data_IF_921313952121
#
_entry.id   IF_921313952121
#
_cell.length_a   1.000
_cell.length_b   1.000
_cell.length_c   1.000
_cell.angle_alpha   90.00
_cell.angle_beta   90.00
_cell.angle_gamma   90.00
#
_symmetry.space_group_name_H-M   'P 1'
#
loop_
_entity.id
_entity.type
_entity.pdbx_description
1 polymer ?
#
# COMPACT_ATOMS: atom_id res chain seq x y z
N UNK A 1 4.09 32.53 -20.67
CA UNK A 1 3.67 31.15 -20.03
C UNK A 1 5.02 30.68 -19.03
N UNK A 2 5.19 30.47 -18.36
CA UNK A 2 6.83 29.70 -17.93
C UNK A 2 5.99 28.01 -17.37
N UNK A 3 6.41 27.28 -17.77
CA UNK A 3 5.67 26.06 -17.80
C UNK A 3 6.77 25.79 -16.97
N UNK A 4 6.14 25.43 -15.61
CA UNK A 4 7.05 24.83 -14.04
C UNK A 4 7.55 23.37 -14.39
N UNK A 5 8.70 23.49 -14.63
CA UNK A 5 10.18 22.08 -15.08
C UNK A 5 9.08 21.48 -13.29
N UNK A 6 8.26 20.31 -13.43
CA UNK A 6 7.75 19.48 -12.55
C UNK A 6 9.51 18.92 -11.65
N UNK A 7 9.85 18.93 -10.88
CA UNK A 7 11.33 18.47 -10.47
C UNK A 7 10.59 16.56 -10.19
N UNK A 8 10.74 15.91 -11.22
CA UNK A 8 10.68 14.45 -10.59
C UNK A 8 10.91 14.13 -9.45
N UNK A 9 9.96 13.64 -8.55
CA UNK A 9 10.64 13.09 -7.24
C UNK A 9 11.17 11.65 -7.63
N UNK A 10 12.23 11.09 -7.25
CA UNK A 10 12.92 10.19 -7.83
C UNK A 10 11.58 9.35 -6.12
N UNK A 11 11.14 9.54 -5.82
CA UNK A 11 10.65 8.88 -4.53
C UNK A 11 9.22 9.13 -4.42
N UNK A 12 8.76 8.06 -4.17
CA UNK A 12 7.39 8.25 -4.04
C UNK A 12 6.67 9.05 -2.80
N UNK A 13 5.75 9.61 -3.25
CA UNK A 13 5.54 10.64 -2.26
C UNK A 13 4.73 9.79 -1.02
N UNK A 14 4.75 10.96 0.63
CA UNK A 14 3.82 10.75 1.68
C UNK A 14 2.64 10.97 1.13
N UNK A 15 1.36 9.96 1.44
CA UNK A 15 -0.17 9.68 1.47
C UNK A 15 -0.61 9.65 2.98
N UNK A 16 -1.18 10.83 2.94
CA UNK A 16 -2.06 10.25 4.12
C UNK A 16 -3.74 10.73 4.13
N UNK A 17 -4.64 10.54 4.71
CA UNK A 17 -6.36 10.88 4.88
C UNK A 17 -6.39 12.41 4.39
N UNK A 18 -7.16 12.82 3.09
CA UNK A 18 -7.17 14.17 2.62
C UNK A 18 -6.52 14.34 1.40
N UNK A 19 -5.72 13.31 0.75
CA UNK A 19 -4.72 12.96 -0.09
C UNK A 19 -5.54 12.63 -1.35
N UNK A 20 -5.47 13.58 -2.68
CA UNK A 20 -6.07 12.78 -4.16
C UNK A 20 -5.36 12.66 -5.02
N UNK A 21 -5.66 12.08 -6.39
CA UNK A 21 -5.17 12.25 -7.26
C UNK A 21 -4.43 10.58 -7.62
N UNK A 22 -3.34 10.99 -8.94
CA UNK A 22 -3.01 9.43 -9.43
C UNK A 22 -1.71 8.67 -8.03
N UNK A 23 -1.29 9.28 -7.49
CA UNK A 23 -0.60 9.23 -6.67
C UNK A 23 -1.47 7.82 -5.68
N UNK A 24 -2.29 8.65 -5.09
CA UNK A 24 -3.87 7.71 -4.33
C UNK A 24 -4.22 6.45 -5.31
N UNK A 25 -4.47 7.15 -6.27
CA UNK A 25 -5.09 6.28 -7.49
C UNK A 25 -3.85 4.85 -7.71
N UNK A 26 -2.36 5.23 -7.41
CA UNK A 26 -1.62 3.69 -7.83
C UNK A 26 -1.73 3.26 -6.27
N UNK A 27 -1.82 3.85 -5.30
CA UNK A 27 -1.68 3.01 -3.83
C UNK A 27 -2.99 2.12 -3.85
N UNK A 28 -4.27 2.67 -4.19
CA UNK A 28 -5.65 2.28 -4.01
C UNK A 28 -5.82 0.60 -5.31
N UNK A 29 -4.37 0.87 -6.29
CA UNK A 29 -4.52 -0.14 -7.03
C UNK A 29 -3.81 -1.49 -6.43
N UNK A 30 -2.74 -1.29 -6.03
CA UNK A 30 -1.82 -1.94 -5.55
C UNK A 30 -2.55 -2.90 -4.05
N UNK A 31 -3.37 -1.84 -3.28
CA UNK A 31 -3.92 -2.13 -1.87
C UNK A 31 -5.39 -3.24 -2.96
N UNK A 32 -5.90 -2.99 -3.76
CA UNK A 32 -6.95 -4.21 -4.19
C UNK A 32 -6.05 -5.33 -4.85
N UNK A 33 -4.69 -5.09 -5.67
CA UNK A 33 -4.10 -6.41 -6.15
C UNK A 33 -4.04 -7.11 -5.19
N UNK A 34 -3.75 -6.99 -3.45
CA UNK A 34 -2.89 -7.75 -2.46
C UNK A 34 -4.01 -7.81 -1.71
N UNK A 35 -5.76 -7.11 -1.85
CA UNK A 35 -6.50 -7.63 -1.60
C UNK A 35 -7.32 -8.94 -1.91
N UNK A 36 -7.06 -9.04 -3.87
CA UNK A 36 -7.41 -10.42 -4.28
C UNK A 36 -6.29 -11.41 -4.39
N UNK A 37 -5.11 -11.21 -4.13
CA UNK A 37 -4.03 -12.10 -4.11
C UNK A 37 -4.06 -12.58 -2.46
N UNK A 38 -4.48 -12.26 -1.52
CA UNK A 38 -4.43 -12.64 -0.17
C UNK A 38 -5.80 -13.47 -0.09
N UNK A 39 -6.75 -13.25 -0.96
CA UNK A 39 -7.76 -14.88 -0.75
C UNK A 39 -7.51 -16.00 -1.09
N UNK A 40 -6.29 -16.30 -0.74
CA UNK A 40 -6.08 -17.63 -0.93
C UNK A 40 -6.04 -18.68 0.30
N UNK A 41 -6.61 -19.94 0.10
CA UNK A 41 -6.53 -20.84 1.42
C UNK A 41 -4.91 -21.13 2.27
N UNK A 42 -5.46 -20.73 3.25
CA UNK A 42 -4.16 -20.78 4.03
C UNK A 42 -2.53 -19.95 4.10
N UNK A 43 -2.94 -18.67 3.14
CA UNK A 43 -1.97 -17.52 3.12
C UNK A 43 -2.65 -16.42 3.58
N UNK A 44 -1.46 -15.52 4.60
CA UNK A 44 -1.99 -14.52 5.43
C UNK A 44 -2.92 -13.59 4.64
N UNK A 45 -3.74 -13.15 4.99
CA UNK A 45 -4.64 -12.15 4.62
C UNK A 45 -4.10 -10.41 5.12
N UNK A 46 -3.64 -9.89 4.25
CA UNK A 46 -3.35 -8.36 4.68
C UNK A 46 -3.98 -7.23 4.79
N UNK A 47 -5.12 -7.44 3.91
CA UNK A 47 -6.35 -6.62 4.02
C UNK A 47 -7.77 -7.36 3.58
N UNK A 48 -8.67 -7.02 4.49
CA UNK A 48 -10.17 -7.91 4.64
C UNK A 48 -10.94 -7.34 3.68
N UNK A 49 -10.74 -6.04 3.76
CA UNK A 49 -11.78 -5.09 2.60
C UNK A 49 -11.15 -4.59 1.39
N UNK A 50 -11.75 -4.83 -0.02
CA UNK A 50 -11.03 -3.89 -1.22
C UNK A 50 -11.68 -2.69 -0.96
N UNK A 51 -10.25 -1.75 -1.45
CA UNK A 51 -10.35 -0.52 -1.80
C UNK A 51 -11.10 0.17 -2.51
N UNK A 52 -12.59 1.56 -2.35
CA UNK A 52 -12.58 2.02 -3.48
C UNK A 52 -11.78 3.02 -4.45
N UNK A 53 -11.77 2.84 -5.55
CA UNK A 53 -10.92 2.60 -6.32
C UNK A 53 -10.96 4.81 -7.29
N UNK A 54 -11.78 5.27 -6.01
CA UNK A 54 -12.08 6.75 -6.84
C UNK A 54 -10.57 7.45 -6.70
N UNK A 55 -9.15 7.24 -6.09
CA UNK A 55 -8.09 8.21 -6.14
C UNK A 55 -8.58 9.31 -4.75
N UNK A 56 -9.19 8.48 -4.20
CA UNK A 56 -9.08 9.56 -2.74
C UNK A 56 -8.54 8.66 -1.72
N UNK A 57 -7.82 9.22 -0.78
CA UNK A 57 -7.33 8.81 0.54
C UNK A 57 -8.22 9.10 1.36
N UNK A 58 -9.26 8.70 1.77
CA UNK A 58 -10.48 8.80 2.82
C UNK A 58 -10.56 7.68 3.92
N UNK A 59 -11.28 7.81 4.73
CA UNK A 59 -11.11 7.47 6.13
C UNK A 59 -11.11 5.74 5.46
N UNK A 60 -11.75 5.19 4.82
CA UNK A 60 -11.63 3.84 4.21
C UNK A 60 -10.19 3.43 3.68
N UNK A 61 -9.62 4.21 3.00
CA UNK A 61 -8.60 3.72 2.54
C UNK A 61 -7.50 3.58 3.92
N UNK A 62 -7.67 5.13 4.62
CA UNK A 62 -6.60 5.54 5.67
C UNK A 62 -6.75 3.57 6.36
N UNK A 63 -7.99 3.52 7.01
CA UNK A 63 -8.36 2.20 7.60
C UNK A 63 -7.64 0.74 6.85
N UNK A 64 -7.90 0.69 5.64
CA UNK A 64 -7.24 -0.52 4.97
C UNK A 64 -5.76 -0.46 5.63
N UNK A 65 -4.84 0.78 4.66
CA UNK A 65 -3.37 0.73 4.58
C UNK A 65 -3.20 0.82 6.52
N UNK A 66 -3.73 0.98 7.69
CA UNK A 66 -3.56 0.73 8.76
C UNK A 66 -3.49 -1.21 9.33
N UNK A 67 -4.84 -1.42 8.24
CA UNK A 67 -4.78 -3.21 8.46
C UNK A 67 -3.51 -3.89 7.67
N UNK A 68 -3.46 -3.38 6.65
CA UNK A 68 -1.91 -3.58 5.70
C UNK A 68 -0.77 -3.52 6.69
N UNK A 69 -0.66 -2.45 7.25
CA UNK A 69 0.69 -2.21 8.29
C UNK A 69 0.90 -3.21 9.10
N UNK A 70 -0.44 -3.60 9.85
CA UNK A 70 -0.33 -4.57 10.72
C UNK A 70 -0.14 -5.59 10.67
N UNK A 71 -0.77 -6.32 9.62
CA UNK A 71 -0.79 -6.92 9.19
C UNK A 71 0.62 -7.77 8.62
N UNK A 72 1.16 -7.18 7.39
CA UNK A 72 2.28 -7.48 7.21
C UNK A 72 3.38 -7.39 8.15
N UNK A 73 3.56 -6.56 9.30
CA UNK A 73 4.69 -6.69 10.05
C UNK A 73 4.47 -7.79 11.22
N UNK A 74 3.04 -8.50 11.32
CA UNK A 74 2.63 -9.97 11.77
C UNK A 74 3.04 -11.46 11.14
N UNK A 75 3.48 -10.95 9.96
CA UNK A 75 3.06 -12.15 8.94
C UNK A 75 4.58 -12.69 7.89
N UNK A 76 5.36 -11.10 7.73
CA UNK A 76 6.43 -11.05 7.14
C UNK A 76 7.33 -10.22 8.42
N UNK A 77 8.54 -11.41 8.73
CA UNK A 77 9.85 -11.06 9.67
C UNK A 77 10.57 -10.78 8.90
N UNK A 78 11.80 -10.95 9.14
CA UNK A 78 12.73 -9.70 8.85
C UNK A 78 13.47 -11.06 7.96
N UNK A 79 14.27 -10.44 6.78
CA UNK A 79 14.72 -9.23 6.43
C UNK A 79 13.50 -7.85 5.50
N UNK A 80 12.83 -8.06 6.25
CA UNK A 80 11.27 -7.33 6.03
C UNK A 80 10.99 -5.93 6.34
N UNK A 81 10.47 -4.90 5.95
CA UNK A 81 10.97 -3.46 5.89
C UNK A 81 9.63 -3.44 7.78
N UNK A 82 10.17 -3.17 8.47
CA UNK A 82 9.13 -2.96 9.96
C UNK A 82 8.60 -1.63 9.38
N UNK A 83 7.06 -1.67 9.46
CA UNK A 83 6.29 -0.66 9.12
C UNK A 83 5.39 0.15 10.69
N UNK A 84 5.64 1.10 10.76
CA UNK A 84 4.70 2.07 11.68
C UNK A 84 3.53 2.06 11.24
N UNK A 85 2.54 1.58 12.14
CA UNK A 85 1.08 1.55 12.56
C UNK A 85 0.52 3.12 12.22
N UNK A 86 0.59 3.83 11.27
CA UNK A 86 -0.42 4.94 11.34
C UNK A 86 -1.05 5.37 10.22
N UNK A 87 -1.32 4.41 9.39
CA UNK A 87 -1.89 5.10 7.93
C UNK A 87 -1.73 5.93 7.49
N UNK A 88 -0.45 6.09 7.24
CA UNK A 88 0.42 7.18 6.59
C UNK A 88 1.37 6.21 5.85
N UNK A 89 1.15 6.37 4.24
CA UNK A 89 2.17 5.71 3.30
C UNK A 89 3.05 6.52 3.32
N UNK A 90 4.40 6.07 3.60
CA UNK A 90 6.02 6.37 3.46
C UNK A 90 6.89 5.54 2.79
N UNK A 91 8.23 5.42 2.56
CA UNK A 91 9.21 4.57 1.86
C UNK A 91 9.04 3.54 2.40
N UNK A 92 8.86 3.07 3.54
CA UNK A 92 8.56 1.87 4.24
C UNK A 92 7.34 1.08 3.66
N UNK A 93 6.01 2.05 3.88
CA UNK A 93 4.79 0.97 3.50
C UNK A 93 4.87 0.84 2.05
N UNK A 94 5.33 1.65 1.00
CA UNK A 94 5.78 1.51 -0.48
C UNK A 94 6.38 -0.24 -0.59
N UNK A 95 7.49 0.51 -0.06
CA UNK A 95 8.64 -0.94 -0.07
C UNK A 95 7.69 -2.45 -0.11
N UNK A 96 6.83 -2.58 1.34
CA UNK A 96 6.31 -3.52 2.07
C UNK A 96 5.35 -3.71 0.84
N UNK A 97 4.34 -2.67 0.17
CA UNK A 97 3.31 -2.94 -0.77
C UNK A 97 3.96 -3.89 -2.33
N UNK A 98 5.09 -3.05 -2.63
CA UNK A 98 6.08 -3.96 -3.46
C UNK A 98 6.02 -5.46 -3.13
N UNK A 99 6.87 -5.60 -1.61
CA UNK A 99 7.50 -6.84 -1.40
C UNK A 99 5.98 -7.95 -1.02
N UNK A 100 4.97 -7.39 -0.86
CA UNK A 100 4.06 -8.11 -0.38
C UNK A 100 3.24 -9.11 -1.89
N UNK A 101 3.46 -7.98 -3.26
CA UNK A 101 3.06 -8.31 -4.28
C UNK A 101 4.01 -9.21 -5.07
N UNK A 102 5.07 -9.13 -4.70
CA UNK A 102 6.31 -10.01 -5.03
C UNK A 102 6.59 -11.56 -4.24
N UNK A 103 5.59 -11.51 -2.99
CA UNK A 103 5.77 -12.95 -2.46
C UNK A 103 4.34 -12.89 -2.67
N UNK A 104 2.76 -12.99 -2.56
CA UNK A 104 2.16 -13.23 -3.05
C UNK A 104 2.15 -13.83 -5.02
N UNK A 105 3.25 -13.34 -5.27
CA UNK A 105 3.13 -13.91 -7.52
C UNK A 105 4.25 -15.00 -7.54
N UNK A 106 5.36 -14.92 -6.51
CA UNK A 106 6.49 -15.38 -7.05
C UNK A 106 7.22 -16.17 -5.69
N UNK A 107 6.92 -15.68 -4.18
CA UNK A 107 8.24 -16.08 -3.26
C UNK A 107 7.25 -17.14 -2.16
N UNK A 108 6.25 -17.49 -2.33
CA UNK A 108 5.50 -18.68 -2.16
C UNK A 108 4.59 -19.77 -2.49
N UNK A 109 5.05 -21.04 -2.65
CA UNK A 109 4.04 -21.98 -3.12
C UNK A 109 2.96 -22.41 -2.84
#
# INVERSE_FOLDING_TARGET
MIMATVMATEKLPLLKNGDSGSSVRFLEQLLSSIYWFSQRPNWPTLITENVIFDAKYDDQCQKIVKEFQQNYNANFPAPAPHITVDGIVGPETWQALGDAIFRYTYAFP
#
